data_IF_969579886961
#
_entry.id   IF_969579886961
#
_cell.length_a   1.000
_cell.length_b   1.000
_cell.length_c   1.000
_cell.angle_alpha   90.00
_cell.angle_beta   90.00
_cell.angle_gamma   90.00
#
_symmetry.space_group_name_H-M   'P 1'
#
loop_
_entity.id
_entity.type
_entity.pdbx_description
1 polymer ?
#
# COMPACT_ATOMS: atom_id res chain seq x y z
N UNK A 1 1.61 26.45 15.74
CA UNK A 1 1.83 25.99 17.24
C UNK A 1 0.78 25.15 17.53
N UNK A 2 0.49 24.29 17.54
CA UNK A 2 -0.50 22.78 18.36
C UNK A 2 -0.38 23.28 19.83
N UNK A 3 -1.23 23.31 20.74
CA UNK A 3 -1.19 23.23 22.22
C UNK A 3 -1.62 22.19 22.47
N UNK A 4 -0.47 21.03 22.16
CA UNK A 4 -0.29 19.67 22.99
C UNK A 4 -0.55 19.34 24.51
N UNK A 5 -1.75 20.15 24.85
CA UNK A 5 -1.72 20.08 26.33
C UNK A 5 -2.11 18.72 26.96
N UNK A 6 -1.12 18.22 27.71
CA UNK A 6 -1.43 17.01 28.24
C UNK A 6 0.03 16.13 28.26
N UNK A 7 0.06 16.15 27.12
CA UNK A 7 0.80 14.97 25.93
C UNK A 7 2.52 15.24 26.88
N UNK A 8 3.17 13.68 27.59
CA UNK A 8 4.71 14.28 28.15
C UNK A 8 5.38 13.65 26.82
N UNK A 9 6.46 14.02 27.27
CA UNK A 9 7.74 13.98 26.38
C UNK A 9 7.66 12.83 26.14
N UNK A 10 7.73 12.10 24.48
CA UNK A 10 7.80 11.30 24.07
C UNK A 10 9.17 10.34 23.87
N UNK A 11 9.38 9.03 23.95
CA UNK A 11 10.33 8.13 23.84
C UNK A 11 10.40 7.47 22.18
N UNK A 12 11.83 7.57 21.34
CA UNK A 12 11.41 6.92 20.00
C UNK A 12 10.08 6.70 19.38
N UNK A 13 9.49 8.21 19.13
CA UNK A 13 8.40 8.34 18.69
C UNK A 13 7.94 7.61 17.35
N UNK A 14 6.57 6.85 17.29
CA UNK A 14 6.46 7.00 15.66
C UNK A 14 4.97 6.72 15.53
N UNK A 15 4.65 7.59 14.59
CA UNK A 15 3.30 7.64 13.91
C UNK A 15 2.50 6.65 13.41
N UNK A 16 2.01 5.77 13.79
CA UNK A 16 0.66 4.86 13.02
C UNK A 16 -0.67 5.33 12.67
N UNK A 17 -1.08 5.77 11.55
CA UNK A 17 -2.18 6.10 10.99
C UNK A 17 -2.69 5.57 9.93
N UNK A 18 -4.22 5.33 10.16
CA UNK A 18 -4.87 4.15 9.06
C UNK A 18 -6.21 5.88 9.17
N UNK A 19 -7.10 5.80 7.74
CA UNK A 19 -8.09 6.16 7.32
C UNK A 19 -9.32 4.92 6.54
N UNK A 20 -10.22 5.18 7.38
CA UNK A 20 -11.43 4.66 6.74
C UNK A 20 -12.08 5.42 5.55
N UNK A 21 -12.53 4.00 4.29
CA UNK A 21 -13.06 5.13 3.35
C UNK A 21 -12.09 4.29 2.19
N UNK A 22 -12.01 4.78 0.78
CA UNK A 22 -11.37 3.92 -0.11
C UNK A 22 -10.20 3.18 0.14
N UNK A 23 -9.58 3.87 0.80
CA UNK A 23 -7.89 3.18 1.15
C UNK A 23 -7.83 1.56 2.35
N UNK A 24 -9.32 1.48 2.88
CA UNK A 24 -9.18 0.53 3.84
C UNK A 24 -10.28 -0.59 3.38
N UNK A 25 -10.37 -1.69 2.95
CA UNK A 25 -10.86 -2.57 2.44
C UNK A 25 -10.87 -3.87 3.54
N UNK A 26 -12.63 -3.95 3.79
CA UNK A 26 -12.72 -4.91 4.83
C UNK A 26 -12.25 -4.21 6.52
N UNK A 27 -12.78 -2.69 6.40
CA UNK A 27 -11.79 -1.77 7.73
C UNK A 27 -10.43 -2.18 8.01
N UNK A 28 -9.73 -3.43 7.61
CA UNK A 28 -9.20 -3.82 8.45
C UNK A 28 -7.71 -3.34 8.64
N UNK A 29 -7.17 -1.91 8.15
CA UNK A 29 -6.10 -0.90 8.82
C UNK A 29 -7.02 -0.02 9.51
N UNK A 30 -7.81 0.35 9.85
CA UNK A 30 -8.46 1.30 11.05
C UNK A 30 -8.89 -0.14 11.89
N UNK A 31 -9.80 -0.80 11.48
CA UNK A 31 -9.29 -1.66 12.83
C UNK A 31 -7.81 -2.41 13.51
N UNK A 32 -7.12 -2.14 12.56
CA UNK A 32 -5.74 -2.45 13.18
C UNK A 32 -5.24 -1.35 14.53
N UNK A 33 -5.67 -0.37 13.88
CA UNK A 33 -4.63 1.07 14.75
C UNK A 33 -6.46 1.23 15.49
N UNK A 34 -7.36 -0.02 15.26
CA UNK A 34 -8.65 0.55 16.65
C UNK A 34 -8.25 -0.97 17.78
N UNK A 35 -7.68 -1.44 17.49
CA UNK A 35 -7.31 -2.54 18.16
C UNK A 35 -5.83 -2.12 19.07
N UNK A 36 -4.68 -1.50 18.38
CA UNK A 36 -3.69 -0.86 19.36
C UNK A 36 -3.81 0.41 20.34
N UNK A 37 -5.17 0.73 20.11
CA UNK A 37 -5.60 1.90 20.94
C UNK A 37 -6.68 1.40 22.09
N UNK A 38 -7.01 0.10 21.61
CA UNK A 38 -7.93 -0.35 22.67
C UNK A 38 -7.04 -1.32 23.81
N UNK A 39 -6.17 -2.14 23.35
CA UNK A 39 -5.02 -3.18 24.00
C UNK A 39 -4.19 -2.34 24.90
N UNK A 40 -4.10 -1.40 24.23
CA UNK A 40 -2.99 -0.40 25.16
C UNK A 40 -3.38 0.91 25.91
N UNK A 41 -5.17 1.02 25.86
CA UNK A 41 -5.57 1.90 26.36
C UNK A 41 -5.06 3.75 26.11
N UNK A 42 -5.05 3.53 24.73
CA UNK A 42 -4.69 4.58 24.36
C UNK A 42 -5.46 6.26 24.77
N UNK A 43 -4.22 7.29 25.07
CA UNK A 43 -5.09 8.45 25.58
C UNK A 43 -5.48 9.46 24.42
N UNK A 44 -6.45 9.77 23.90
CA UNK A 44 -6.91 10.85 23.00
C UNK A 44 -6.34 12.20 23.04
N UNK A 45 -5.26 12.54 22.71
CA UNK A 45 -5.20 14.03 22.79
C UNK A 45 -5.34 15.30 22.13
N UNK A 46 -5.86 14.81 21.09
CA UNK A 46 -6.04 15.71 19.65
C UNK A 46 -7.07 14.94 19.02
N UNK A 47 -7.71 15.98 18.24
CA UNK A 47 -8.84 15.92 17.08
C UNK A 47 -8.82 16.85 16.35
N UNK A 48 -8.97 16.62 14.66
CA UNK A 48 -8.45 17.40 13.42
C UNK A 48 -9.95 18.14 13.34
N UNK A 49 -10.70 19.25 13.08
CA UNK A 49 -11.60 20.17 13.45
C UNK A 49 -12.84 19.19 12.03
N UNK A 50 -13.61 19.30 12.22
CA UNK A 50 -14.35 18.11 11.35
C UNK A 50 -15.03 19.12 9.84
N UNK A 51 -15.37 20.22 10.13
CA UNK A 51 -16.08 21.56 9.24
C UNK A 51 -14.89 21.65 8.27
N UNK A 52 -13.63 21.75 8.97
CA UNK A 52 -12.86 22.31 7.63
C UNK A 52 -12.33 20.83 6.36
N UNK A 53 -12.12 20.16 6.82
CA UNK A 53 -12.29 18.59 6.09
C UNK A 53 -13.55 17.28 5.70
N UNK A 54 -14.75 17.39 6.02
CA UNK A 54 -15.44 16.37 6.14
C UNK A 54 -16.48 16.95 5.42
N UNK A 55 -17.56 16.40 3.50
CA UNK A 55 -18.86 16.46 3.91
C UNK A 55 -19.22 15.79 4.36
N UNK A 56 -20.54 16.32 5.25
CA UNK A 56 -21.48 16.10 6.47
C UNK A 56 -22.89 15.21 5.43
N UNK A 57 -22.69 15.51 4.07
CA UNK A 57 -23.66 14.78 3.48
C UNK A 57 -23.05 13.37 2.86
N UNK A 58 -21.75 13.25 3.34
CA UNK A 58 -21.41 11.66 2.95
C UNK A 58 -21.23 11.05 4.15
N UNK A 59 -20.00 11.90 4.72
CA UNK A 59 -19.85 11.62 6.62
C UNK A 59 -20.58 11.92 7.22
N UNK A 60 -22.08 11.50 7.72
CA UNK A 60 -22.63 11.85 8.08
C UNK A 60 -22.98 11.56 9.73
N UNK A 61 -22.98 13.09 10.75
CA UNK A 61 -22.73 12.72 12.11
C UNK A 61 -23.84 11.65 12.55
N UNK A 62 -23.36 10.95 13.81
CA UNK A 62 -24.33 10.17 14.38
C UNK A 62 -24.75 10.49 15.71
N UNK A 63 -26.06 10.45 15.63
CA UNK A 63 -27.27 10.53 16.94
C UNK A 63 -27.14 9.46 17.59
N UNK A 64 -26.97 8.81 18.83
CA UNK A 64 -26.66 8.52 20.27
C UNK A 64 -27.37 8.88 21.58
N UNK A 65 -27.91 8.17 22.40
CA UNK A 65 -28.06 7.75 23.58
C UNK A 65 -27.50 7.71 24.66
N UNK A 66 -26.88 8.74 25.72
CA UNK A 66 -26.06 8.59 26.89
C UNK A 66 -26.84 8.43 28.09
N UNK A 67 -27.07 7.57 28.76
CA UNK A 67 -27.17 8.18 30.34
C UNK A 67 -29.04 8.58 30.11
N UNK A 68 -29.24 8.52 28.81
CA UNK A 68 -30.65 8.99 28.89
C UNK A 68 -30.66 10.88 28.24
N UNK A 69 -29.22 10.95 27.77
CA UNK A 69 -29.24 12.39 27.08
C UNK A 69 -28.56 11.93 25.41
N UNK A 70 -29.57 12.46 24.82
CA UNK A 70 -28.95 12.84 23.60
C UNK A 70 -27.82 13.42 23.14
N UNK A 71 -26.71 12.63 22.33
CA UNK A 71 -25.44 13.27 21.85
C UNK A 71 -25.26 12.89 20.30
N UNK A 72 -24.43 13.48 19.64
CA UNK A 72 -23.96 13.77 18.18
C UNK A 72 -22.66 13.46 18.47
N UNK A 73 -22.01 12.51 17.70
CA UNK A 73 -20.50 12.19 17.32
C UNK A 73 -20.50 12.59 16.21
N UNK A 74 -19.10 13.88 15.78
CA UNK A 74 -19.14 13.86 14.14
C UNK A 74 -17.52 12.83 14.01
N UNK A 75 -17.92 12.61 12.47
CA UNK A 75 -16.54 12.27 12.13
C UNK A 75 -15.24 13.13 12.37
N UNK A 76 -14.13 12.62 12.75
CA UNK A 76 -13.10 13.44 12.76
C UNK A 76 -11.93 12.36 12.74
N UNK A 77 -10.46 12.82 12.24
CA UNK A 77 -9.51 12.07 12.58
C UNK A 77 -8.95 12.40 14.31
N UNK A 78 -8.94 11.58 14.79
CA UNK A 78 -7.95 11.78 16.31
C UNK A 78 -7.20 10.59 16.65
N UNK A 79 -6.27 11.69 17.04
CA UNK A 79 -4.94 11.15 18.04
C UNK A 79 -4.72 11.14 19.11
N UNK A 80 -4.11 9.66 19.19
CA UNK A 80 -4.24 9.04 20.89
C UNK A 80 -2.55 8.75 20.62
N UNK A 81 -2.19 8.94 21.80
CA UNK A 81 -0.80 8.23 22.36
C UNK A 81 -0.50 7.07 23.35
N UNK A 82 0.10 6.19 22.76
CA UNK A 82 0.15 4.85 24.00
C UNK A 82 2.26 4.64 24.17
N UNK A 83 2.41 4.17 25.23
CA UNK A 83 3.42 3.87 25.35
C UNK A 83 4.00 2.41 25.48
N UNK A 84 4.77 1.77 24.56
CA UNK A 84 5.12 0.51 24.58
C UNK A 84 6.44 0.03 24.64
N UNK A 85 6.28 -1.49 24.42
CA UNK A 85 7.64 -2.13 24.35
C UNK A 85 8.92 -2.53 25.41
N UNK A 86 8.34 -2.03 26.81
CA UNK A 86 8.59 -2.43 28.46
C UNK A 86 10.17 -2.19 28.60
N UNK A 87 11.15 -2.96 28.32
CA UNK A 87 11.98 -2.22 28.92
C UNK A 87 13.01 -1.79 27.92
N UNK A 88 12.60 -1.76 26.79
CA UNK A 88 13.16 -0.69 25.64
C UNK A 88 11.75 0.05 25.61
N UNK A 89 11.05 1.17 26.30
CA UNK A 89 9.77 1.89 26.02
C UNK A 89 10.23 2.69 24.71
N UNK A 90 9.00 2.59 23.89
CA UNK A 90 9.16 3.78 22.45
C UNK A 90 7.39 4.13 22.90
N UNK A 91 7.10 4.99 22.00
CA UNK A 91 5.83 5.64 21.72
C UNK A 91 5.27 5.53 20.68
N UNK A 92 3.84 5.27 20.71
CA UNK A 92 3.33 5.11 19.10
C UNK A 92 2.58 6.34 19.17
N UNK A 93 2.54 7.02 18.25
CA UNK A 93 0.99 8.20 17.80
C UNK A 93 0.36 7.76 16.87
N UNK A 94 -1.12 7.42 17.77
CA UNK A 94 -1.82 6.28 17.17
C UNK A 94 -2.81 7.36 16.43
N UNK A 95 -2.95 7.36 14.90
CA UNK A 95 -4.01 8.41 13.62
C UNK A 95 -5.16 7.46 13.40
N UNK A 96 -5.71 7.93 13.84
CA UNK A 96 -7.28 7.19 13.22
C UNK A 96 -8.32 8.19 12.89
N UNK A 97 -9.02 7.88 11.72
CA UNK A 97 -10.35 8.57 11.04
C UNK A 97 -11.02 8.09 9.89
N UNK A 98 -11.70 9.07 9.34
CA UNK A 98 -12.05 8.92 7.99
C UNK A 98 -11.41 9.75 6.88
N UNK A 99 -11.24 9.41 5.95
CA UNK A 99 -10.06 9.94 4.37
C UNK A 99 -11.08 11.28 4.42
N UNK A 100 -10.73 12.72 4.46
CA UNK A 100 -10.91 13.80 4.22
C UNK A 100 -11.45 13.59 3.03
N UNK A 101 -13.09 14.52 2.86
CA UNK A 101 -13.56 15.18 1.75
C UNK A 101 -12.82 15.89 1.12
N UNK A 102 -12.28 17.21 1.50
CA UNK A 102 -11.54 17.87 0.92
C UNK A 102 -10.14 18.67 1.62
N UNK A 103 -9.56 19.38 1.22
CA UNK A 103 -8.28 20.36 1.78
C UNK A 103 -7.42 19.69 2.04
N UNK A 104 -7.16 18.20 1.37
CA UNK A 104 -6.03 17.06 1.71
C UNK A 104 -4.56 17.78 1.59
N UNK A 105 -4.20 18.94 1.21
CA UNK A 105 -3.14 19.70 1.53
C UNK A 105 -2.83 20.20 2.77
N UNK A 106 -3.74 20.63 3.29
CA UNK A 106 -3.80 21.61 4.69
C UNK A 106 -3.92 20.15 5.56
N UNK A 107 -4.80 19.24 5.13
CA UNK A 107 -4.76 17.87 6.69
C UNK A 107 -3.61 17.06 6.75
N UNK A 108 -3.12 16.67 5.56
CA UNK A 108 -1.42 16.51 5.63
C UNK A 108 -0.69 17.26 6.69
N UNK A 109 -0.76 18.46 6.28
CA UNK A 109 0.41 19.72 6.58
C UNK A 109 -0.01 19.40 8.40
N UNK A 110 -1.37 20.00 8.76
CA UNK A 110 -1.35 19.27 10.32
C UNK A 110 -1.41 18.22 11.09
N UNK A 111 -1.42 17.11 10.22
CA UNK A 111 -1.34 15.81 11.34
C UNK A 111 1.02 15.76 10.87
N UNK A 112 1.35 16.25 9.85
CA UNK A 112 2.49 16.43 9.92
C UNK A 112 3.26 17.81 10.74
N UNK A 113 2.53 18.85 11.30
CA UNK A 113 2.34 19.67 12.49
C UNK A 113 2.40 18.90 13.57
N UNK A 114 1.59 17.71 13.97
CA UNK A 114 1.39 17.35 15.16
C UNK A 114 2.90 15.96 15.15
N UNK A 115 3.65 15.43 13.76
CA UNK A 115 4.14 14.73 13.78
C UNK A 115 5.34 15.95 14.22
N UNK A 116 5.83 16.38 13.92
CA UNK A 116 6.94 17.68 14.43
C UNK A 116 6.58 18.16 15.52
N UNK A 117 5.77 18.50 16.35
CA UNK A 117 5.84 19.10 17.16
C UNK A 117 5.85 17.65 18.44
N UNK A 118 5.34 16.41 18.05
CA UNK A 118 5.83 15.24 18.48
C UNK A 118 6.97 14.73 18.81
N UNK A 119 8.00 15.40 17.88
CA UNK A 119 9.44 14.70 17.53
C UNK A 119 9.28 13.52 17.04
N UNK A 120 8.21 12.90 15.85
CA UNK A 120 8.02 11.30 15.18
C UNK A 120 9.11 11.72 14.26
N UNK A 121 10.01 10.02 14.57
CA UNK A 121 11.03 9.67 13.76
C UNK A 121 10.68 8.81 12.61
N UNK A 122 9.60 8.51 12.36
CA UNK A 122 9.14 7.78 11.24
C UNK A 122 7.41 7.69 11.18
N UNK A 123 6.81 7.68 10.27
CA UNK A 123 5.15 7.30 9.88
C UNK A 123 5.06 6.27 9.74
N UNK A 124 3.81 5.49 9.33
CA UNK A 124 3.78 4.27 9.18
C UNK A 124 2.30 4.15 8.82
N UNK A 125 1.73 4.49 7.61
CA UNK A 125 0.42 4.17 7.36
C UNK A 125 -0.36 3.05 6.63
N UNK A 126 -1.07 2.07 7.18
CA UNK A 126 -2.10 1.31 7.17
C UNK A 126 -2.74 1.48 6.03
N UNK A 127 -2.76 0.61 5.33
CA UNK A 127 -4.16 0.27 4.21
C UNK A 127 -4.22 -0.96 4.04
N UNK A 128 -5.57 -1.39 3.30
CA UNK A 128 -5.91 -2.37 3.06
C UNK A 128 -6.45 -2.55 1.42
N UNK A 129 -6.11 -2.90 0.63
CA UNK A 129 -6.46 -2.78 -0.86
C UNK A 129 -7.85 -4.31 -1.49
N UNK A 130 -8.85 -3.96 -2.48
CA UNK A 130 -9.10 -5.30 -3.13
C UNK A 130 -8.18 -5.84 -3.94
N UNK A 131 -7.59 -7.09 -4.39
CA UNK A 131 -6.52 -7.65 -4.95
C UNK A 131 -7.23 -9.38 -5.19
N UNK A 132 -6.52 -9.36 -6.12
CA UNK A 132 -6.67 -11.01 -6.87
C UNK A 132 -5.90 -12.30 -6.20
N UNK A 133 -6.11 -12.16 -4.69
CA UNK A 133 -5.38 -13.13 -3.65
C UNK A 133 -6.46 -14.25 -3.17
N UNK A 134 -6.25 -15.73 -3.52
CA UNK A 134 -7.48 -16.74 -2.45
C UNK A 134 -7.49 -16.28 -0.98
N UNK A 135 -8.91 -16.25 0.08
CA UNK A 135 -9.13 -16.10 1.03
C UNK A 135 -8.42 -17.33 2.18
N UNK A 136 -7.97 -18.40 1.40
CA UNK A 136 -7.60 -19.45 2.22
C UNK A 136 -5.81 -19.73 2.00
N UNK A 137 -5.02 -18.72 1.68
CA UNK A 137 -4.17 -18.26 2.03
C UNK A 137 -3.73 -17.31 3.10
N UNK A 138 -2.03 -17.10 3.37
CA UNK A 138 -1.55 -15.70 4.38
C UNK A 138 -2.06 -14.59 3.42
N UNK A 139 -2.48 -13.62 4.14
CA UNK A 139 -2.77 -12.06 3.12
C UNK A 139 -1.18 -11.59 3.04
N UNK A 140 -1.64 -10.93 1.89
CA UNK A 140 0.06 -10.47 0.82
C UNK A 140 -0.10 -9.07 1.50
N UNK A 141 0.78 -8.91 2.24
CA UNK A 141 1.36 -7.38 3.02
C UNK A 141 2.07 -6.86 1.60
N UNK A 142 2.23 -5.74 1.24
CA UNK A 142 3.62 -5.12 0.47
C UNK A 142 3.65 -4.30 1.67
N UNK A 143 4.85 -3.70 2.06
CA UNK A 143 5.25 -2.49 2.12
C UNK A 143 6.17 -1.75 0.90
N UNK A 144 5.82 -0.40 1.09
CA UNK A 144 6.41 0.76 0.29
C UNK A 144 6.86 2.16 0.55
N UNK A 145 7.66 2.61 -0.03
CA UNK A 145 8.04 3.94 0.67
C UNK A 145 8.79 4.77 -0.55
N UNK A 146 8.38 6.25 -0.57
CA UNK A 146 8.57 7.01 -1.43
C UNK A 146 10.36 7.68 -1.63
N UNK A 147 11.17 7.06 -0.12
CA UNK A 147 12.32 7.30 0.29
C UNK A 147 13.39 5.96 -0.15
N UNK A 148 14.22 6.29 -1.03
CA UNK A 148 15.11 5.12 -1.79
C UNK A 148 15.70 4.45 -0.90
N UNK A 149 16.16 5.18 0.04
CA UNK A 149 17.21 5.10 1.22
C UNK A 149 16.57 4.34 2.38
N UNK A 150 15.45 4.70 2.46
CA UNK A 150 14.32 3.82 3.51
C UNK A 150 14.36 2.38 3.19
N UNK A 151 13.93 2.51 1.83
CA UNK A 151 13.34 1.29 1.20
C UNK A 151 14.73 0.09 1.16
N UNK A 152 15.80 0.49 0.81
CA UNK A 152 17.10 0.11 1.28
C UNK A 152 17.63 -0.58 2.20
N UNK A 153 16.85 0.58 3.24
CA UNK A 153 17.32 -0.13 4.86
C UNK A 153 16.50 -1.02 5.59
N UNK A 154 15.26 -1.14 4.84
CA UNK A 154 14.41 -1.91 5.67
C UNK A 154 13.81 -2.85 4.72
N UNK A 155 14.33 -3.29 3.65
CA UNK A 155 13.46 -4.16 2.80
C UNK A 155 12.32 -3.98 2.14
N UNK A 156 12.09 -3.28 1.99
CA UNK A 156 10.74 -2.44 1.13
C UNK A 156 10.36 -1.78 -0.56
N UNK A 157 9.52 -2.24 -0.93
CA UNK A 157 9.46 -1.78 -2.06
C UNK A 157 9.65 -0.05 -2.66
N UNK A 158 10.65 0.46 -3.51
CA UNK A 158 9.88 1.66 -4.12
C UNK A 158 8.56 2.09 -4.56
N UNK A 159 7.86 2.57 -4.13
CA UNK A 159 6.81 2.80 -4.93
C UNK A 159 6.86 3.29 -6.07
N UNK A 160 5.82 2.49 -7.63
CA UNK A 160 6.09 2.75 -8.96
C UNK A 160 4.54 2.89 -9.48
N UNK A 161 3.76 3.18 -8.68
CA UNK A 161 2.51 3.67 -9.32
C UNK A 161 1.84 4.67 -9.46
N UNK A 162 1.22 4.29 -11.23
CA UNK A 162 0.71 5.80 -11.78
C UNK A 162 -0.30 6.14 -11.77
N UNK A 163 -1.47 6.64 -11.10
CA UNK A 163 -2.41 6.31 -11.10
C UNK A 163 -3.49 7.29 -10.24
N UNK A 164 -5.25 7.46 -9.74
CA UNK A 164 -5.00 7.67 -8.55
C UNK A 164 -5.03 7.48 -7.28
N UNK A 165 -5.12 8.33 -6.31
CA UNK A 165 -4.71 8.11 -5.29
C UNK A 165 -4.97 8.43 -4.09
N UNK A 166 -5.44 7.81 -3.10
CA UNK A 166 -6.37 8.22 -1.64
C UNK A 166 -5.34 9.26 -0.72
N UNK A 167 -6.18 9.66 0.44
CA UNK A 167 -5.36 10.42 1.54
C UNK A 167 -3.52 9.44 2.43
N UNK A 168 -4.00 8.37 1.91
CA UNK A 168 -2.66 7.65 2.16
C UNK A 168 -1.29 7.81 1.08
N UNK A 169 -1.22 7.93 0.01
CA UNK A 169 -0.64 8.34 -0.74
C UNK A 169 -0.26 9.74 -1.09
N UNK A 170 -0.93 10.57 -0.68
CA UNK A 170 -0.80 11.91 -0.49
C UNK A 170 -0.20 12.21 1.36
N UNK A 171 -0.66 11.46 2.19
CA UNK A 171 -0.04 11.89 3.37
C UNK A 171 1.72 11.00 3.46
N UNK A 172 1.58 10.30 2.47
CA UNK A 172 3.20 9.66 2.35
C UNK A 172 4.19 10.80 1.51
N UNK A 173 3.70 11.09 0.19
CA UNK A 173 4.12 12.13 -0.12
C UNK A 173 4.61 13.54 0.40
N UNK A 174 3.34 13.74 1.24
CA UNK A 174 4.02 15.22 2.17
C UNK A 174 5.13 14.77 3.33
N UNK A 175 4.67 13.50 3.93
CA UNK A 175 6.28 12.96 4.75
C UNK A 175 7.37 13.05 4.20
N UNK A 176 7.60 12.63 2.75
CA UNK A 176 8.71 12.43 2.10
C UNK A 176 9.61 14.12 1.56
N UNK A 177 8.05 14.96 0.94
CA UNK A 177 8.54 16.44 0.83
C UNK A 177 8.89 17.60 2.66
N UNK A 178 8.19 16.62 3.32
CA UNK A 178 8.87 17.06 5.18
C UNK A 178 10.33 16.77 4.93
N UNK A 179 11.02 15.67 4.46
CA UNK A 179 11.72 15.26 5.11
C UNK A 179 11.20 13.84 6.48
N UNK A 180 10.64 14.04 6.65
CA UNK A 180 9.83 12.50 7.33
C UNK A 180 10.23 11.43 7.06
N UNK A 181 10.70 10.22 7.70
CA UNK A 181 10.48 8.71 7.00
C UNK A 181 9.36 8.57 7.02
N UNK A 182 8.92 7.92 6.04
CA UNK A 182 7.13 7.15 6.24
C UNK A 182 7.30 5.65 4.96
N UNK A 183 6.51 5.19 5.40
CA UNK A 183 6.55 3.70 5.28
C UNK A 183 4.44 3.65 4.68
N UNK A 184 4.38 2.89 3.85
CA UNK A 184 2.67 2.37 3.83
C UNK A 184 3.05 0.81 3.70
N UNK A 185 1.86 0.11 4.34
CA UNK A 185 1.92 -1.09 4.60
C UNK A 185 0.42 -1.17 4.20
N UNK A 186 0.19 -2.23 2.75
CA UNK A 186 -1.07 -2.66 2.35
C UNK A 186 -1.10 -3.85 2.37
N UNK A 187 -2.78 -4.56 3.02
CA UNK A 187 -2.76 -5.48 2.62
C UNK A 187 -3.58 -5.81 1.71
N UNK A 188 -3.80 -7.42 0.67
CA UNK A 188 -4.37 -7.26 -0.59
C UNK A 188 -5.84 -8.77 0.30
N UNK A 189 -7.33 -7.71 0.12
CA UNK A 189 -8.20 -8.38 0.51
C UNK A 189 -8.65 -9.18 -0.51
N UNK A 190 -9.01 -10.44 -0.55
CA UNK A 190 -9.56 -10.59 -1.23
C UNK A 190 -11.35 -9.68 -1.88
N UNK A 191 -11.14 -9.49 -3.29
CA UNK A 191 -12.54 -9.02 -3.78
C UNK A 191 -13.53 -9.10 -3.43
N UNK A 192 -14.15 -10.43 -3.83
CA UNK A 192 -15.03 -11.36 -3.45
C UNK A 192 -15.70 -11.39 -2.10
N UNK A 193 -14.69 -11.16 -1.05
CA UNK A 193 -14.75 -10.77 0.33
C UNK A 193 -14.14 -9.73 0.85
N UNK A 194 -14.85 -8.67 0.33
CA UNK A 194 -14.52 -7.37 0.23
C UNK A 194 -15.50 -6.71 1.76
N UNK A 195 -16.16 -7.25 2.04
CA UNK A 195 -17.35 -6.60 3.27
C UNK A 195 -16.37 -6.77 4.39
N UNK A 196 -16.75 -5.08 5.25
CA UNK A 196 -15.98 -6.02 6.79
C UNK A 196 -16.93 -6.45 7.35
N UNK A 197 -16.24 -6.92 8.66
CA UNK A 197 -14.94 -6.60 9.49
C UNK A 197 -13.97 -7.70 8.60
N UNK A 198 -12.60 -7.65 7.99
CA UNK A 198 -11.95 -8.64 7.88
C UNK A 198 -10.91 -8.97 8.62
N UNK A 199 -11.25 -9.58 10.22
CA UNK A 199 -9.80 -9.49 10.70
C UNK A 199 -8.37 -10.69 10.27
N UNK A 200 -8.46 -11.29 9.45
CA UNK A 200 -7.37 -11.95 8.97
C UNK A 200 -6.55 -10.66 8.19
N UNK A 201 -7.13 -9.78 7.50
CA UNK A 201 -6.38 -9.17 6.89
C UNK A 201 -5.86 -7.90 8.60
N UNK A 202 -6.70 -7.60 8.98
CA UNK A 202 -6.31 -6.59 10.58
C UNK A 202 -4.86 -6.90 10.70
N UNK A 203 -5.04 -9.26 11.56
CA UNK A 203 -4.04 -9.35 11.86
C UNK A 203 -3.36 -9.66 11.19
N UNK A 204 -2.85 -9.85 9.68
CA UNK A 204 -1.56 -9.65 8.90
C UNK A 204 -0.91 -8.36 8.81
N UNK A 205 -1.55 -7.05 8.93
CA UNK A 205 -1.17 -5.63 9.47
C UNK A 205 -0.56 -5.64 10.34
N UNK A 206 -1.11 -6.26 11.55
CA UNK A 206 -0.62 -6.09 12.79
C UNK A 206 0.39 -6.73 12.99
N UNK A 207 0.86 -8.12 12.31
CA UNK A 207 2.25 -8.99 12.54
C UNK A 207 3.22 -7.98 11.48
N UNK A 208 2.84 -7.75 10.81
CA UNK A 208 3.58 -6.78 9.81
C UNK A 208 4.19 -5.31 10.15
N UNK A 209 3.30 -4.93 11.26
CA UNK A 209 3.77 -3.75 12.30
C UNK A 209 4.53 -4.18 13.32
N UNK A 210 4.60 -5.59 13.44
CA UNK A 210 5.33 -6.01 14.98
C UNK A 210 6.84 -6.13 14.40
N UNK A 211 7.01 -7.04 12.55
CA UNK A 211 8.19 -7.27 12.34
C UNK A 211 8.56 -5.48 12.32
N UNK A 212 8.23 -4.23 11.97
CA UNK A 212 8.11 -3.43 11.03
C UNK A 212 9.48 -2.48 12.28
N UNK A 213 8.60 -2.59 13.69
CA UNK A 213 9.13 -1.86 14.90
C UNK A 213 9.48 -2.43 15.91
N UNK A 214 10.37 -4.17 16.11
CA UNK A 214 10.94 -4.69 16.75
C UNK A 214 9.99 -4.39 18.15
N UNK A 215 8.87 -5.17 18.00
CA UNK A 215 7.55 -4.91 19.19
C UNK A 215 6.80 -5.94 19.62
N UNK A 216 5.89 -5.89 19.94
CA UNK A 216 4.77 -7.02 20.70
C UNK A 216 3.66 -6.61 20.43
N UNK A 217 2.68 -7.28 19.93
CA UNK A 217 1.49 -6.48 19.99
C UNK A 217 0.04 -7.55 20.31
N UNK A 218 -0.30 -7.42 21.72
CA UNK A 218 -0.98 -8.04 22.59
C UNK A 218 -2.47 -8.49 21.47
N UNK A 219 -2.37 -9.53 20.59
CA UNK A 219 -3.73 -10.27 19.49
C UNK A 219 -5.21 -9.82 20.37
N UNK A 220 -4.67 -10.22 21.22
CA UNK A 220 -6.19 -10.61 22.32
C UNK A 220 -7.02 -11.56 21.26
N UNK A 221 -8.26 -11.48 20.91
CA UNK A 221 -9.06 -12.98 20.25
C UNK A 221 -8.84 -12.45 18.32
N UNK A 222 -7.74 -11.77 18.26
CA UNK A 222 -8.09 -11.36 16.72
C UNK A 222 -7.62 -12.74 15.85
N UNK A 223 -6.73 -13.80 16.65
CA UNK A 223 -6.78 -15.38 15.72
C UNK A 223 -7.64 -16.17 16.13
N UNK A 224 -8.66 -16.07 16.99
CA UNK A 224 -10.22 -16.49 17.04
C UNK A 224 -10.60 -15.96 16.09
N UNK A 225 -10.89 -15.09 15.84
CA UNK A 225 -12.00 -13.99 14.97
C UNK A 225 -11.59 -14.50 13.60
N UNK A 226 -10.17 -14.61 13.23
CA UNK A 226 -9.54 -14.85 11.94
C UNK A 226 -9.98 -16.29 11.93
N UNK A 227 -9.65 -17.14 12.85
CA UNK A 227 -10.46 -18.68 12.30
C UNK A 227 -12.23 -18.31 12.26
N UNK A 228 -12.73 -17.84 12.83
CA UNK A 228 -14.26 -17.94 12.68
C UNK A 228 -14.57 -17.12 11.34
N UNK A 229 -13.70 -16.19 10.76
CA UNK A 229 -14.22 -16.04 9.28
C UNK A 229 -13.39 -16.27 8.55
N UNK A 230 -12.92 -17.24 8.62
CA UNK A 230 -11.89 -18.24 7.96
C UNK A 230 -13.14 -19.32 7.33
N UNK A 231 -13.49 -19.87 8.80
CA UNK A 231 -14.69 -20.84 8.16
C UNK A 231 -16.25 -20.50 7.75
N UNK A 232 -16.29 -19.30 7.76
CA UNK A 232 -17.47 -18.54 7.05
C UNK A 232 -17.39 -18.66 5.71
N UNK A 233 -16.05 -17.61 5.22
CA UNK A 233 -15.77 -17.55 3.91
C UNK A 233 -15.46 -19.01 3.15
N UNK A 234 -15.05 -20.07 3.76
CA UNK A 234 -14.88 -21.51 3.16
C UNK A 234 -15.75 -22.38 2.96
N UNK A 235 -16.78 -21.49 4.26
CA UNK A 235 -18.81 -22.13 3.61
C UNK A 235 -19.17 -21.35 2.35
N UNK A 236 -19.08 -19.70 2.62
CA UNK A 236 -19.68 -18.84 1.60
C UNK A 236 -19.16 -19.46 0.30
N UNK A 237 -17.66 -19.70 0.19
CA UNK A 237 -17.07 -20.18 -1.40
C UNK A 237 -17.46 -21.11 -1.68
N UNK A 238 -17.82 -22.34 -1.12
CA UNK A 238 -18.22 -23.92 -1.26
C UNK A 238 -19.62 -23.69 -1.92
N UNK A 239 -20.82 -22.78 -1.46
CA UNK A 239 -21.68 -22.62 -1.90
C UNK A 239 -22.34 -21.98 -3.69
N UNK A 240 -21.08 -21.19 -3.95
CA UNK A 240 -21.23 -20.91 -5.41
C UNK A 240 -19.85 -21.32 -6.04
N UNK A 241 -20.47 -22.43 -7.02
CA UNK A 241 -19.21 -23.21 -7.98
C UNK A 241 -18.35 -22.21 -8.83
N UNK A 242 -18.59 -20.99 -9.53
CA UNK A 242 -18.18 -19.90 -9.76
C UNK A 242 -17.40 -19.66 -9.03
N UNK A 243 -17.42 -19.16 -8.26
CA UNK A 243 -16.79 -18.36 -6.96
C UNK A 243 -15.86 -19.51 -6.46
N UNK A 244 -15.80 -20.96 -6.00
CA UNK A 244 -15.25 -22.00 -5.92
C UNK A 244 -13.68 -22.66 -7.01
N UNK A 245 -14.37 -22.71 -8.26
CA UNK A 245 -13.22 -22.80 -9.25
C UNK A 245 -12.20 -21.30 -9.46
N UNK A 246 -12.89 -20.23 -9.31
CA UNK A 246 -11.91 -18.95 -9.32
C UNK A 246 -11.02 -18.96 -8.33
N UNK A 247 -11.24 -19.15 -7.18
CA UNK A 247 -10.64 -19.19 -5.66
C UNK A 247 -9.45 -20.12 -6.16
N UNK A 248 -9.59 -21.40 -6.85
CA UNK A 248 -8.65 -22.57 -6.91
C UNK A 248 -7.74 -22.13 -8.24
N UNK A 249 -8.47 -21.17 -8.94
CA UNK A 249 -7.27 -20.26 -9.75
C UNK A 249 -6.78 -19.07 -9.58
N UNK A 250 -6.83 -19.07 -8.00
CA UNK A 250 -6.05 -17.72 -7.51
C UNK A 250 -5.07 -18.64 -6.63
N UNK A 251 -5.53 -19.82 -5.94
CA UNK A 251 -4.20 -20.77 -5.25
C UNK A 251 -3.56 -20.95 -6.31
N UNK A 252 -3.18 -21.51 -7.66
CA UNK A 252 -2.59 -22.42 -8.37
C UNK A 252 -1.05 -21.21 -9.04
N UNK A 253 -2.02 -20.04 -8.46
CA UNK A 253 -1.35 -18.43 -9.50
C UNK A 253 -0.40 -18.22 -7.99
N UNK A 254 -1.11 -18.08 -6.80
CA UNK A 254 -0.10 -18.18 -5.88
C UNK A 254 0.31 -18.60 -5.32
N UNK A 255 0.43 -19.81 -5.42
CA UNK A 255 1.52 -20.58 -5.04
C UNK A 255 2.65 -21.46 -5.86
N UNK A 256 2.70 -21.03 -6.90
CA UNK A 256 3.11 -20.91 -8.36
C UNK A 256 4.30 -19.80 -7.82
N UNK A 257 3.92 -18.51 -7.46
CA UNK A 257 4.75 -17.61 -7.31
C UNK A 257 5.71 -17.77 -6.11
N UNK A 258 5.11 -18.21 -5.48
CA UNK A 258 5.92 -18.83 -3.84
C UNK A 258 7.11 -20.13 -4.53
N UNK A 259 7.12 -20.32 -5.27
CA UNK A 259 8.00 -21.42 -5.71
C UNK A 259 9.25 -20.67 -5.63
N UNK A 260 10.66 -21.36 -4.89
CA UNK A 260 11.82 -20.54 -5.28
C UNK A 260 12.41 -20.51 -6.82
N UNK A 261 11.68 -21.32 -7.59
CA UNK A 261 12.39 -21.95 -8.97
C UNK A 261 11.97 -21.01 -9.78
N UNK A 262 10.35 -19.94 -9.52
CA UNK A 262 9.74 -18.85 -10.10
C UNK A 262 10.51 -17.33 -9.75
N UNK A 263 11.81 -17.70 -8.40
CA UNK A 263 12.08 -16.45 -8.11
C UNK A 263 12.93 -15.92 -9.67
N UNK A 264 13.23 -14.65 -9.77
CA UNK A 264 14.29 -13.83 -10.60
C UNK A 264 15.68 -14.40 -10.94
N UNK A 265 16.05 -14.82 -9.79
CA UNK A 265 17.36 -15.24 -10.10
C UNK A 265 17.49 -16.60 -9.99
N UNK A 266 16.77 -17.70 -10.08
CA UNK A 266 16.44 -18.90 -10.73
C UNK A 266 16.51 -18.94 -12.26
N UNK A 267 15.53 -18.26 -12.44
CA UNK A 267 14.72 -17.88 -13.81
C UNK A 267 16.71 -17.24 -14.46
N UNK A 268 16.56 -16.50 -14.03
CA UNK A 268 18.28 -16.10 -14.63
C UNK A 268 19.47 -16.66 -14.33
N UNK A 269 19.30 -17.62 -13.67
CA UNK A 269 20.37 -19.04 -13.48
C UNK A 269 20.31 -20.08 -14.66
N UNK A 270 18.79 -20.44 -14.46
CA UNK A 270 18.30 -21.22 -15.62
C UNK A 270 18.84 -20.93 -17.51
N UNK A 271 18.39 -19.10 -17.18
CA UNK A 271 18.70 -18.59 -18.92
C UNK A 271 20.25 -18.79 -19.28
N UNK A 272 20.71 -18.28 -18.06
CA UNK A 272 22.85 -18.58 -18.44
C UNK A 272 23.28 -19.79 -18.82
N UNK A 273 22.28 -21.06 -17.49
CA UNK A 273 22.88 -22.24 -18.18
C UNK A 273 21.90 -22.91 -19.76
N UNK A 274 20.68 -21.91 -20.33
CA UNK A 274 20.28 -22.28 -21.34
C UNK A 274 21.57 -21.43 -22.45
N UNK A 275 22.00 -20.42 -22.32
CA UNK A 275 22.63 -19.45 -23.09
C UNK A 275 24.28 -20.57 -23.28
N UNK A 276 24.71 -20.96 -22.14
CA UNK A 276 25.96 -21.63 -22.19
C UNK A 276 25.92 -23.21 -22.38
N UNK A 277 24.67 -23.69 -22.83
CA UNK A 277 24.60 -24.93 -23.58
C UNK A 277 24.43 -24.69 -24.81
N UNK A 278 24.45 -23.26 -25.16
CA UNK A 278 24.41 -23.29 -26.78
C UNK A 278 25.96 -22.60 -27.02
N UNK A 279 26.68 -21.90 -26.48
CA UNK A 279 27.67 -21.58 -26.51
C UNK A 279 28.62 -23.07 -27.09
N UNK A 280 28.37 -23.75 -26.50
CA UNK A 280 28.99 -25.18 -26.53
C UNK A 280 29.28 -26.18 -27.58
N UNK A 281 28.01 -25.67 -28.27
CA UNK A 281 28.24 -26.72 -29.41
C UNK A 281 27.85 -25.34 -30.57
N UNK A 282 29.14 -25.51 -31.47
CA UNK A 282 29.90 -24.69 -32.77
C UNK A 282 29.03 -26.00 -33.66
N UNK A 283 28.47 -25.45 -34.73
CA UNK A 283 28.23 -26.43 -36.19
C UNK A 283 29.52 -26.83 -36.78
N UNK A 284 29.42 -28.16 -36.18
CA UNK A 284 30.83 -28.85 -36.94
C UNK A 284 30.54 -28.96 -38.32
N UNK A 285 31.77 -28.41 -39.22
CA UNK A 285 31.36 -28.33 -40.62
C UNK A 285 31.74 -29.70 -41.43
N UNK A 286 30.96 -29.80 -42.37
CA UNK A 286 30.80 -30.98 -42.68
C UNK A 286 31.57 -30.38 -44.57
N UNK A 287 32.49 -30.51 -44.80
CA UNK A 287 33.23 -30.11 -46.41
C UNK A 287 32.46 -31.30 -47.11
N UNK A 288 32.41 -31.17 -48.04
CA UNK A 288 31.96 -31.87 -49.59
C UNK A 288 32.22 -30.85 -50.48
N UNK A 289 33.42 -31.36 -51.67
CA UNK A 289 33.94 -30.71 -52.33
C UNK A 289 33.21 -30.45 -53.98
N UNK A 290 32.70 -29.67 -54.61
CA UNK A 290 32.59 -29.55 -56.10
C UNK A 290 31.98 -27.69 -56.66
N UNK A 291 32.17 -27.47 -57.18
CA UNK A 291 33.05 -27.39 -58.49
C UNK A 291 32.48 -26.63 -59.74
N UNK A 292 33.13 -25.36 -59.89
CA UNK A 292 32.74 -24.88 -60.86
C UNK A 292 32.96 -23.05 -60.66
N UNK A 293 33.64 -22.50 -61.42
CA UNK A 293 33.74 -21.14 -62.37
C UNK A 293 33.18 -19.55 -61.31
N UNK A 294 34.17 -18.60 -61.12
CA UNK A 294 34.87 -18.13 -61.77
C UNK A 294 33.64 -16.97 -62.14
N UNK A 295 34.00 -15.49 -60.94
CA UNK A 295 33.85 -14.30 -61.09
C UNK A 295 34.32 -12.88 -60.36
N UNK A 296 34.83 -11.61 -60.99
CA UNK A 296 35.65 -11.07 -59.54
C UNK A 296 35.71 -9.49 -59.95
N UNK A 297 35.26 -8.88 -58.50
CA UNK A 297 35.28 -7.83 -57.64
C UNK A 297 33.99 -6.60 -58.36
N UNK A 298 34.06 -5.94 -56.89
CA UNK A 298 33.89 -4.50 -57.03
C UNK A 298 32.27 -3.99 -57.39
N UNK A 299 32.11 -3.31 -56.30
CA UNK A 299 31.22 -2.14 -56.29
C UNK A 299 29.60 -2.63 -57.21
N UNK A 300 28.32 -2.14 -56.28
CA UNK A 300 28.28 -0.69 -56.09
C UNK A 300 26.98 -0.42 -54.61
N UNK A 301 27.21 0.70 -53.87
CA UNK A 301 25.94 1.31 -52.57
C UNK A 301 24.76 1.82 -53.61
N UNK A 302 23.81 1.67 -52.80
CA UNK A 302 22.98 3.11 -52.27
C UNK A 302 22.07 2.97 -51.08
N UNK A 303 22.25 4.08 -50.45
CA UNK A 303 21.07 3.72 -49.29
C UNK A 303 19.85 4.13 -49.76
N UNK A 304 18.74 3.67 -48.67
CA UNK A 304 17.58 4.26 -48.21
C UNK A 304 16.37 4.31 -47.58
N UNK A 305 15.93 4.94 -47.07
CA UNK A 305 14.44 4.88 -45.76
C UNK A 305 15.19 4.67 -44.63
N UNK A 306 15.07 5.92 -43.39
CA UNK A 306 13.77 7.02 -43.50
C UNK A 306 13.08 6.74 -42.46
N UNK A 307 12.82 6.94 -41.15
CA UNK A 307 12.48 6.79 -39.67
C UNK A 307 10.74 7.74 -40.12
N UNK A 308 9.64 7.07 -39.20
CA UNK A 308 8.17 7.70 -39.51
C UNK A 308 8.18 8.84 -38.55
N UNK A 309 7.04 9.81 -38.69
CA UNK A 309 6.96 11.16 -38.10
C UNK A 309 6.43 10.87 -36.27
N UNK A 310 6.37 12.02 -35.80
CA UNK A 310 5.57 12.20 -34.47
C UNK A 310 4.16 12.96 -34.80
N UNK A 311 3.30 13.44 -34.00
CA UNK A 311 1.74 13.49 -33.67
C UNK A 311 2.22 15.14 -33.29
N UNK A 312 1.15 16.22 -34.22
CA UNK A 312 0.89 17.90 -33.93
C UNK A 312 0.30 17.65 -32.63
N UNK A 313 0.63 18.90 -32.05
CA UNK A 313 -0.31 19.52 -30.40
C UNK A 313 -1.24 20.50 -30.97
N UNK A 314 -2.30 20.49 -30.04
CA UNK A 314 -3.25 21.79 -30.75
C UNK A 314 -2.45 23.00 -30.38
N UNK A 315 -3.33 24.04 -31.12
CA UNK A 315 -2.61 25.78 -30.08
C UNK A 315 -3.61 26.44 -30.39
N UNK A 316 -3.43 27.44 -29.21
CA UNK A 316 -4.34 28.93 -29.02
C UNK A 316 -5.27 29.30 -30.45
N UNK A 317 -6.71 30.08 -29.97
CA UNK A 317 -7.04 30.77 -31.10
C UNK A 317 -7.25 31.92 -30.18
N UNK A 318 -6.64 33.13 -30.25
CA UNK A 318 -7.26 34.73 -29.61
C UNK A 318 -7.34 35.89 -30.81
N UNK A 319 -8.78 36.51 -30.32
CA UNK A 319 -8.53 37.48 -30.61
C UNK A 319 -8.91 38.09 -32.56
N UNK A 320 -9.50 38.77 -33.13
CA UNK A 320 -10.67 40.08 -32.62
C UNK A 320 -11.92 39.81 -34.23
N UNK A 321 -12.41 40.95 -34.39
CA UNK A 321 -13.29 42.21 -33.17
C UNK A 321 -14.73 42.24 -33.64
N UNK A 322 -15.01 43.91 -33.02
CA UNK A 322 -15.87 44.86 -33.36
C UNK A 322 -17.40 45.02 -34.06
N UNK A 323 -18.33 45.33 -33.18
CA UNK A 323 -19.59 45.85 -33.98
C UNK A 323 -20.56 44.93 -35.00
N UNK A 324 -22.06 45.31 -34.71
CA UNK A 324 -23.47 46.05 -34.26
C UNK A 324 -23.67 45.08 -33.12
#
# INVERSE_FOLDING_TARGET
>A
MIELEGVPELIDPVMVAAFEGWNDAGDAASTAVAHLDREWKGEVFAALDAEDYYDFQVNRPTVFMEAGVRKITWPTTRLSVVRVGGDKPRDLVLVRGIEPSMRWRSFCNELLGFAHELGVELVVILGALLGDTPHTRPVPISGTTSDPDLAHRMDLEETKYEGPTGIVGVLQEACTHAGVPAVSLWAAVPHYVSQPPNPKATLALLNRLEDLLDLRIPLGELPEDTRAWQVGVDQLAAEDSEVAEYVQTLEEARDTAELPEASGEAIAREFERYLRRRDVNPPGGHATADGGEGGSYLRDNPSGRTRPPKPPRPGNEDEDSSED
#
